data_IF_931281863852
#
_entry.id   IF_931281863852
#
_cell.length_a   1.000
_cell.length_b   1.000
_cell.length_c   1.000
_cell.angle_alpha   90.00
_cell.angle_beta   90.00
_cell.angle_gamma   90.00
#
_symmetry.space_group_name_H-M   'P 1'
#
loop_
_entity.id
_entity.type
_entity.pdbx_description
1 polymer ?
#
# COMPACT_ATOMS: atom_id res chain seq x y z
N UNK A 1 -13.34 -4.66 -26.26
CA UNK A 1 -14.15 -5.15 -25.27
C UNK A 1 -15.64 -5.40 -25.90
N UNK A 2 -16.11 -6.51 -25.69
CA UNK A 2 -17.36 -7.16 -26.12
C UNK A 2 -18.41 -6.13 -25.24
N UNK A 3 -19.32 -5.80 -25.95
CA UNK A 3 -20.51 -4.89 -25.08
C UNK A 3 -21.13 -5.81 -24.20
N UNK A 4 -21.29 -7.05 -24.12
CA UNK A 4 -21.66 -7.74 -23.09
C UNK A 4 -20.53 -7.77 -21.46
N UNK A 5 -19.67 -7.62 -22.16
CA UNK A 5 -18.52 -7.42 -20.93
C UNK A 5 -18.69 -5.72 -20.76
N UNK A 6 -18.64 -5.21 -21.22
CA UNK A 6 -19.13 -3.72 -20.70
C UNK A 6 -20.13 -3.63 -19.63
N UNK A 7 -21.01 -3.97 -20.22
CA UNK A 7 -22.24 -4.00 -19.69
C UNK A 7 -21.97 -4.56 -17.88
N UNK A 8 -21.89 -5.63 -18.25
CA UNK A 8 -21.51 -6.58 -16.87
C UNK A 8 -20.28 -5.66 -16.02
N UNK A 9 -19.43 -5.35 -16.27
CA UNK A 9 -18.41 -4.47 -15.31
C UNK A 9 -19.16 -3.27 -14.76
N UNK A 10 -20.18 -2.71 -15.74
CA UNK A 10 -21.30 -1.34 -15.77
C UNK A 10 -21.93 -1.90 -14.11
N UNK A 11 -22.26 -2.96 -14.14
CA UNK A 11 -23.98 -3.51 -13.31
C UNK A 11 -22.77 -3.75 -12.10
N UNK A 12 -21.43 -4.47 -12.07
CA UNK A 12 -20.79 -4.61 -11.22
C UNK A 12 -20.04 -3.66 -10.08
N UNK A 13 -19.58 -2.49 -10.72
CA UNK A 13 -19.24 -1.57 -10.17
C UNK A 13 -20.25 -0.64 -9.23
N UNK A 14 -21.76 -0.49 -10.26
CA UNK A 14 -22.64 0.47 -9.44
C UNK A 14 -23.03 -0.40 -8.31
N UNK A 15 -23.29 -2.09 -8.20
CA UNK A 15 -23.79 -2.32 -7.52
C UNK A 15 -22.71 -2.61 -6.16
N UNK A 16 -21.13 -2.87 -6.55
CA UNK A 16 -20.26 -2.60 -5.68
C UNK A 16 -20.26 -1.37 -4.81
N UNK A 17 -20.19 0.14 -5.54
CA UNK A 17 -20.56 1.27 -5.11
C UNK A 17 -21.51 1.29 -4.14
N UNK A 18 -22.65 0.63 -4.32
CA UNK A 18 -23.78 0.55 -3.68
C UNK A 18 -23.96 -0.23 -2.19
N UNK A 19 -22.72 -1.30 -2.27
CA UNK A 19 -22.75 -1.72 -1.38
C UNK A 19 -21.34 -1.75 -0.32
N UNK A 20 -20.70 -0.63 -0.71
CA UNK A 20 -19.61 -0.42 0.09
C UNK A 20 -19.80 0.54 1.66
N UNK A 21 -20.88 1.46 1.58
CA UNK A 21 -21.11 1.61 2.81
C UNK A 21 -21.70 0.49 3.88
N UNK A 22 -22.19 -0.96 3.57
CA UNK A 22 -22.28 -1.60 4.32
C UNK A 22 -20.81 -2.99 4.43
N UNK A 23 -20.09 -2.66 3.92
CA UNK A 23 -19.23 -3.66 3.73
C UNK A 23 -18.12 -3.38 4.46
N UNK A 24 -17.60 -4.20 5.84
CA UNK A 24 -16.80 -4.20 6.75
C UNK A 24 -15.46 -3.90 6.63
N UNK A 25 -15.25 -2.57 5.70
CA UNK A 25 -14.20 -1.94 5.36
C UNK A 25 -13.79 -1.27 7.30
N UNK A 26 -12.38 -1.40 7.22
CA UNK A 26 -11.72 -0.50 8.34
C UNK A 26 -10.79 0.45 8.00
N UNK A 27 -9.91 1.18 9.03
CA UNK A 27 -9.06 2.00 8.48
C UNK A 27 -7.99 1.49 10.05
N UNK A 28 -6.89 1.31 9.95
CA UNK A 28 -6.11 1.18 10.60
C UNK A 28 -5.89 2.45 11.40
N UNK A 29 -5.85 2.41 13.05
CA UNK A 29 -5.57 3.25 13.93
C UNK A 29 -4.20 3.79 13.54
N UNK A 30 -4.02 5.16 13.21
CA UNK A 30 -2.69 5.86 13.19
C UNK A 30 -2.12 5.55 14.56
N UNK A 31 -0.52 5.92 14.55
CA UNK A 31 0.21 5.36 15.88
C UNK A 31 1.35 6.51 15.62
N UNK A 32 1.25 7.51 16.23
CA UNK A 32 2.48 8.52 15.94
C UNK A 32 3.82 8.17 16.95
N UNK A 33 4.64 7.20 15.76
CA UNK A 33 5.79 7.18 16.12
C UNK A 33 6.15 5.46 16.94
N UNK A 34 7.44 5.16 17.40
CA UNK A 34 7.47 4.22 17.81
C UNK A 34 7.09 3.98 19.35
N UNK A 35 7.49 5.10 20.26
CA UNK A 35 7.00 5.63 21.54
C UNK A 35 5.97 5.04 22.17
N UNK A 36 4.65 4.82 21.27
CA UNK A 36 3.63 4.71 21.16
C UNK A 36 2.95 3.37 21.04
N UNK A 37 3.91 2.33 20.46
CA UNK A 37 3.40 1.28 20.09
C UNK A 37 3.24 0.19 21.42
N UNK A 38 3.81 0.56 22.47
CA UNK A 38 4.23 -0.27 23.65
C UNK A 38 2.29 -0.23 24.24
N UNK A 39 2.39 0.97 24.85
CA UNK A 39 0.99 1.16 24.79
C UNK A 39 -0.34 0.40 24.20
N UNK A 40 -0.09 1.08 22.87
CA UNK A 40 -1.12 -0.02 22.13
C UNK A 40 -1.16 -1.21 22.76
N UNK A 41 0.18 -2.42 22.37
CA UNK A 41 0.09 -3.56 23.22
C UNK A 41 -0.63 -4.20 24.22
N UNK A 42 0.35 -2.95 25.03
CA UNK A 42 -0.77 -3.52 26.68
C UNK A 42 -2.26 -2.99 26.49
N UNK A 43 -2.90 -2.12 26.17
CA UNK A 43 -4.19 -1.90 25.82
C UNK A 43 -4.65 -3.00 25.33
N UNK A 44 -4.60 -4.44 24.83
CA UNK A 44 -4.59 -5.22 24.02
C UNK A 44 -4.03 -6.35 25.23
N UNK A 45 -3.74 -6.47 26.36
CA UNK A 45 -2.86 -7.55 27.03
C UNK A 45 -1.25 -8.01 26.64
N UNK A 46 -1.01 -7.55 24.94
CA UNK A 46 0.05 -7.72 25.16
C UNK A 46 1.27 -8.13 25.17
N UNK A 47 1.77 -9.07 25.68
CA UNK A 47 3.60 -9.29 25.83
C UNK A 47 3.92 -10.14 24.98
N UNK A 48 4.03 -10.33 24.10
CA UNK A 48 5.09 -10.90 23.54
C UNK A 48 4.45 -11.06 21.48
N UNK A 49 5.09 -10.24 21.02
CA UNK A 49 4.79 -10.23 19.20
C UNK A 49 6.05 -10.88 18.16
N UNK A 50 4.91 -11.15 17.35
CA UNK A 50 5.93 -11.44 16.19
C UNK A 50 6.28 -10.45 15.01
N UNK A 51 8.21 -10.11 15.05
CA UNK A 51 8.20 -8.66 14.27
C UNK A 51 8.36 -9.35 12.82
N UNK A 52 7.81 -9.07 11.36
CA UNK A 52 8.24 -9.67 10.33
C UNK A 52 8.10 -8.39 9.50
N UNK A 53 9.86 -8.89 9.26
CA UNK A 53 10.66 -7.87 8.32
C UNK A 53 11.26 -8.65 7.22
N UNK A 54 12.35 -7.99 6.31
CA UNK A 54 13.31 -8.23 5.58
C UNK A 54 14.83 -8.13 5.74
N UNK A 55 15.76 -9.17 5.47
CA UNK A 55 17.10 -8.80 5.91
C UNK A 55 17.73 -7.79 5.60
N UNK A 56 17.39 -6.42 4.45
CA UNK A 56 17.99 -5.29 4.31
C UNK A 56 17.26 -4.54 5.51
N UNK A 57 16.44 -4.43 5.19
CA UNK A 57 15.51 -3.62 6.73
C UNK A 57 16.13 -3.52 7.87
N UNK A 58 16.31 -5.22 8.44
CA UNK A 58 17.23 -5.72 9.60
C UNK A 58 18.25 -5.30 9.70
N UNK A 59 19.21 -5.65 8.67
CA UNK A 59 20.71 -5.23 8.56
C UNK A 59 20.68 -3.83 8.64
N UNK A 60 19.98 -2.93 7.83
CA UNK A 60 20.17 -1.37 8.22
C UNK A 60 19.63 -1.07 9.58
N UNK A 61 19.53 -2.03 10.80
CA UNK A 61 18.69 -1.78 11.89
C UNK A 61 18.00 -0.85 12.07
N UNK A 62 16.68 -0.72 11.09
CA UNK A 62 15.60 0.03 11.18
C UNK A 62 14.30 -0.28 11.99
N UNK A 63 14.61 -1.48 12.52
CA UNK A 63 13.70 -2.16 13.56
C UNK A 63 14.40 -1.42 15.24
N UNK A 64 15.62 -1.75 15.23
CA UNK A 64 16.03 -1.17 16.55
C UNK A 64 15.36 -0.31 17.78
N UNK A 65 15.08 0.48 17.04
CA UNK A 65 14.12 1.78 17.81
C UNK A 65 13.00 1.38 18.60
N UNK A 66 12.28 0.88 17.62
CA UNK A 66 11.18 0.04 18.18
C UNK A 66 11.50 -1.31 19.21
N UNK A 67 12.33 -1.98 18.94
CA UNK A 67 12.81 -3.04 19.83
C UNK A 67 13.18 -2.48 21.37
N UNK A 68 13.44 -1.33 21.29
CA UNK A 68 14.43 -0.93 22.92
C UNK A 68 12.84 -0.35 22.98
N UNK A 69 12.15 0.25 22.28
CA UNK A 69 11.04 0.57 23.20
C UNK A 69 9.89 -0.23 23.31
N UNK A 70 10.18 -1.87 22.93
CA UNK A 70 9.52 -2.78 23.38
C UNK A 70 10.00 -3.05 24.79
N UNK A 71 11.14 -3.46 24.67
CA UNK A 71 12.41 -4.29 25.71
C UNK A 71 11.75 -3.12 26.92
N UNK A 72 11.85 -1.88 26.87
CA UNK A 72 11.92 -1.07 27.98
C UNK A 72 10.31 -1.22 28.44
N UNK A 73 9.06 -1.55 27.74
CA UNK A 73 7.90 -1.75 28.13
C UNK A 73 7.82 -3.18 28.85
N UNK A 74 9.07 -4.26 29.12
CA UNK A 74 8.94 -5.68 29.26
C UNK A 74 7.75 -6.26 28.35
N UNK A 75 8.01 -6.09 26.86
CA UNK A 75 7.19 -6.36 25.66
C UNK A 75 8.19 -7.15 24.88
N UNK A 76 8.07 -8.76 25.25
CA UNK A 76 9.36 -9.17 24.14
C UNK A 76 8.97 -9.47 22.67
N UNK A 77 9.84 -9.88 21.84
CA UNK A 77 9.83 -9.25 20.51
C UNK A 77 10.63 -10.60 20.05
N UNK A 78 9.51 -11.46 19.33
CA UNK A 78 10.78 -12.49 17.95
C UNK A 78 10.92 -11.90 16.58
N UNK A 79 11.89 -11.93 15.50
CA UNK A 79 12.06 -11.52 14.81
C UNK A 79 12.17 -12.48 13.72
N UNK A 80 11.15 -12.49 12.71
CA UNK A 80 11.24 -13.22 11.57
C UNK A 80 11.90 -11.64 10.68
N UNK A 81 12.86 -12.46 10.20
CA UNK A 81 13.96 -11.57 8.82
C UNK A 81 13.65 -11.96 7.24
N UNK A 82 13.51 -12.92 7.20
CA UNK A 82 13.77 -13.46 6.07
C UNK A 82 12.71 -13.55 5.16
N UNK A 83 11.65 -12.32 4.60
CA UNK A 83 10.73 -12.07 4.35
C UNK A 83 11.85 -11.54 2.68
N UNK A 84 11.22 -12.07 1.75
CA UNK A 84 11.85 -12.24 0.03
C UNK A 84 11.30 -11.10 -0.68
N UNK A 85 11.54 -10.48 -1.18
CA UNK A 85 11.01 -9.66 -2.36
C UNK A 85 10.06 -10.64 -2.78
N UNK A 86 8.76 -10.21 -2.71
CA UNK A 86 7.75 -11.39 -3.23
C UNK A 86 7.28 -12.31 -2.41
N UNK A 87 6.79 -12.00 -1.28
CA UNK A 87 6.89 -13.42 0.04
C UNK A 87 6.46 -14.54 -0.65
N UNK A 88 7.17 -15.55 -0.48
CA UNK A 88 6.75 -16.87 -1.00
C UNK A 88 5.70 -17.45 0.50
N UNK A 89 5.30 -18.61 -0.11
CA UNK A 89 4.12 -19.03 0.90
C UNK A 89 5.08 -19.76 1.74
N UNK A 90 6.75 -20.35 1.51
CA UNK A 90 7.96 -20.84 2.49
C UNK A 90 7.89 -19.63 3.74
N UNK A 91 7.85 -18.57 3.57
CA UNK A 91 7.88 -17.69 4.62
C UNK A 91 7.54 -17.32 5.28
N UNK A 92 5.99 -17.40 4.60
CA UNK A 92 4.36 -17.12 5.31
C UNK A 92 4.62 -18.51 6.57
N UNK A 93 4.86 -20.06 6.21
CA UNK A 93 4.58 -20.95 6.85
C UNK A 93 5.64 -21.05 8.10
N UNK A 94 7.45 -20.41 7.53
CA UNK A 94 8.26 -20.77 8.56
C UNK A 94 7.96 -19.58 9.77
N UNK A 95 7.10 -18.50 9.30
CA UNK A 95 7.38 -17.22 10.27
C UNK A 95 5.93 -17.49 10.99
N UNK A 96 4.82 -18.63 10.36
CA UNK A 96 4.01 -19.15 11.45
C UNK A 96 4.61 -20.01 12.32
N UNK A 97 5.29 -20.73 12.22
CA UNK A 97 5.60 -22.11 13.08
C UNK A 97 6.89 -21.26 14.10
N UNK A 98 7.34 -20.24 13.77
CA UNK A 98 7.96 -18.92 14.70
C UNK A 98 7.24 -18.28 15.59
N UNK A 99 6.02 -17.75 15.26
CA UNK A 99 5.28 -17.26 15.72
C UNK A 99 4.43 -18.05 16.75
N UNK A 100 4.32 -19.57 16.49
CA UNK A 100 3.32 -20.56 17.39
C UNK A 100 4.68 -20.92 18.54
N UNK A 101 6.01 -21.55 17.70
CA UNK A 101 6.96 -21.53 19.14
C UNK A 101 7.41 -20.78 19.98
N UNK A 102 7.50 -19.62 19.63
CA UNK A 102 7.84 -18.54 20.96
C UNK A 102 6.12 -18.26 21.16
N UNK A 103 5.18 -18.77 21.07
CA UNK A 103 3.70 -17.93 21.95
C UNK A 103 3.49 -16.60 21.46
N UNK A 104 3.72 -15.97 20.79
CA UNK A 104 3.45 -14.99 20.13
C UNK A 104 1.83 -14.74 20.40
N UNK A 105 1.57 -13.43 20.42
CA UNK A 105 0.32 -12.68 20.77
C UNK A 105 -0.44 -11.83 19.70
N UNK A 106 0.89 -11.03 19.18
CA UNK A 106 0.40 -9.94 18.42
C UNK A 106 1.23 -10.06 16.75
N UNK A 107 1.06 -9.80 15.52
CA UNK A 107 1.77 -9.33 14.70
C UNK A 107 2.47 -8.37 14.40
N UNK A 108 3.36 -7.75 14.22
CA UNK A 108 4.15 -6.18 13.83
C UNK A 108 4.64 -6.46 12.23
N UNK A 109 4.37 -6.22 11.18
CA UNK A 109 4.72 -6.27 10.05
C UNK A 109 5.74 -4.48 10.10
N UNK A 110 6.89 -5.33 9.87
CA UNK A 110 7.82 -3.97 9.62
C UNK A 110 8.73 -4.30 8.14
N UNK A 111 8.23 -2.79 7.64
CA UNK A 111 8.85 -3.29 5.83
C UNK A 111 8.31 -2.09 4.77
N UNK A 112 8.34 -2.81 4.01
CA UNK A 112 7.85 -2.38 2.40
C UNK A 112 6.46 -3.41 2.26
N UNK A 113 5.88 -3.32 1.22
CA UNK A 113 5.06 -4.33 1.23
C UNK A 113 5.14 -5.75 1.14
N UNK A 114 6.47 -5.92 0.39
CA UNK A 114 6.62 -7.47 0.70
C UNK A 114 6.50 -8.00 2.57
N UNK A 115 7.18 -7.32 3.30
CA UNK A 115 6.99 -7.55 5.00
C UNK A 115 5.42 -7.59 5.11
N UNK A 116 5.00 -6.71 4.77
CA UNK A 116 3.45 -6.41 4.84
C UNK A 116 2.60 -7.40 4.60
N UNK A 117 2.75 -8.12 3.28
CA UNK A 117 1.78 -9.15 2.71
C UNK A 117 2.64 -10.40 3.40
N UNK A 118 3.81 -10.76 3.95
CA UNK A 118 4.08 -11.79 4.24
C UNK A 118 3.17 -11.69 6.04
N UNK A 119 3.15 -10.46 6.48
CA UNK A 119 2.35 -10.50 8.12
C UNK A 119 0.98 -10.85 8.18
N UNK A 120 0.21 -10.55 6.86
CA UNK A 120 -1.13 -10.28 6.73
C UNK A 120 -1.15 -11.85 6.53
N UNK A 121 -0.70 -12.57 5.34
CA UNK A 121 -0.74 -13.98 5.42
C UNK A 121 -0.49 -14.57 6.47
N UNK A 122 0.92 -14.95 7.16
CA UNK A 122 0.96 -15.13 8.44
C UNK A 122 -0.80 -15.25 9.26
N UNK A 123 -0.80 -14.13 9.58
CA UNK A 123 -2.27 -14.26 10.39
C UNK A 123 -3.05 -14.63 9.76
N UNK A 124 -3.61 -14.78 8.13
CA UNK A 124 -4.54 -15.68 7.55
C UNK A 124 -4.05 -16.99 7.82
N UNK A 125 -3.12 -17.79 7.68
CA UNK A 125 -2.55 -19.11 8.46
C UNK A 125 -3.33 -19.19 9.48
N UNK A 126 -2.79 -18.34 10.78
CA UNK A 126 -3.20 -18.20 12.45
C UNK A 126 -4.63 -18.50 12.16
N UNK A 127 -5.19 -17.82 11.53
CA UNK A 127 -6.84 -17.65 11.46
C UNK A 127 -7.79 -18.99 11.19
N UNK A 128 -6.60 -19.65 10.29
CA UNK A 128 -7.49 -20.72 9.61
C UNK A 128 -6.13 -21.86 9.53
N UNK A 129 -5.77 -22.64 10.41
CA UNK A 129 -4.63 -23.40 10.45
C UNK A 129 -4.78 -24.97 9.71
N UNK A 130 -6.03 -25.23 9.36
CA UNK A 130 -6.37 -26.02 8.49
C UNK A 130 -6.35 -25.85 7.06
N UNK A 131 -6.67 -24.73 6.40
CA UNK A 131 -6.71 -24.42 4.76
C UNK A 131 -5.13 -23.74 4.49
N UNK A 132 -4.55 -23.93 3.65
CA UNK A 132 -3.08 -23.85 3.02
C UNK A 132 -3.61 -22.44 2.44
N UNK A 133 -2.53 -21.54 1.95
CA UNK A 133 -2.47 -20.12 1.90
C UNK A 133 -3.15 -20.59 -0.10
N UNK A 134 -2.83 -21.42 -0.72
CA UNK A 134 -3.45 -21.30 -2.22
C UNK A 134 -4.64 -21.83 -1.99
N UNK A 135 -5.63 -22.04 -1.38
CA UNK A 135 -6.62 -22.42 -0.88
C UNK A 135 -7.26 -21.09 0.09
N UNK A 136 -6.85 -19.89 -0.08
CA UNK A 136 -7.03 -18.70 0.51
C UNK A 136 -7.07 -17.80 -0.96
N UNK A 137 -6.55 -17.91 -1.80
CA UNK A 137 -6.72 -17.26 -3.05
C UNK A 137 -7.81 -17.24 -3.25
N UNK A 138 -7.83 -15.01 -3.93
CA UNK A 138 -9.22 -14.69 -4.16
C UNK A 138 -10.10 -14.01 -3.05
N UNK A 139 -11.22 -14.09 -3.30
CA UNK A 139 -12.41 -13.05 -2.25
C UNK A 139 -12.45 -13.52 -1.23
N UNK A 140 -12.42 -13.14 0.40
CA UNK A 140 -13.15 -13.39 1.44
C UNK A 140 -13.36 -15.08 1.67
N UNK A 141 -11.64 -15.57 1.84
CA UNK A 141 -11.90 -17.25 1.90
C UNK A 141 -11.03 -16.98 3.51
N UNK A 142 -10.94 -15.56 4.46
CA UNK A 142 -10.67 -15.96 5.62
C UNK A 142 -11.29 -16.44 6.46
N UNK A 143 -12.36 -15.08 6.64
CA UNK A 143 -13.53 -15.23 7.72
C UNK A 143 -13.70 -15.02 8.43
N UNK A 144 -12.35 -15.41 9.50
CA UNK A 144 -11.99 -15.25 10.56
C UNK A 144 -11.07 -14.04 10.93
N UNK A 145 -11.24 -13.69 12.07
CA UNK A 145 -10.41 -12.27 12.38
C UNK A 145 -8.41 -12.70 12.97
N UNK A 146 -7.60 -11.84 12.41
CA UNK A 146 -6.11 -12.45 12.58
C UNK A 146 -6.12 -12.38 14.11
N UNK A 147 -4.67 -12.31 14.72
CA UNK A 147 -4.42 -11.53 15.61
C UNK A 147 -4.18 -10.30 15.41
N UNK A 148 -3.86 -9.71 16.47
CA UNK A 148 -3.82 -8.07 16.27
C UNK A 148 -2.75 -7.53 15.33
N UNK A 149 -2.83 -6.83 14.32
CA UNK A 149 -1.93 -6.60 13.51
C UNK A 149 -1.44 -5.41 13.63
N UNK A 150 -0.04 -4.90 14.06
CA UNK A 150 0.64 -3.59 13.48
C UNK A 150 1.02 -3.38 12.07
N UNK A 151 1.09 -2.34 11.15
CA UNK A 151 2.04 -2.12 10.15
C UNK A 151 2.58 -0.66 10.68
N UNK A 152 4.04 -0.73 9.92
CA UNK A 152 5.04 -0.12 10.23
C UNK A 152 5.65 0.05 8.34
N UNK A 153 5.14 1.00 8.16
CA UNK A 153 5.78 1.16 6.41
C UNK A 153 7.19 1.60 6.33
N UNK A 154 8.21 1.42 5.63
CA UNK A 154 9.65 1.54 5.51
C UNK A 154 9.17 2.17 4.33
N UNK A 155 8.30 2.34 3.17
CA UNK A 155 8.25 3.03 1.87
C UNK A 155 6.82 3.50 2.16
N UNK A 156 6.76 4.69 1.18
CA UNK A 156 5.59 5.71 1.41
C UNK A 156 5.45 5.65 -0.50
N UNK A 157 4.07 4.41 -0.68
CA UNK A 157 4.33 4.13 -2.18
C UNK A 157 3.04 2.83 -2.39
N UNK A 158 3.12 1.69 -1.62
CA UNK A 158 2.20 0.58 -1.31
C UNK A 158 0.92 0.74 -0.68
N UNK A 159 0.78 1.83 0.50
CA UNK A 159 -0.37 1.60 1.00
C UNK A 159 -0.83 0.35 1.86
N UNK A 160 0.05 -0.66 1.56
CA UNK A 160 0.33 -2.31 2.21
C UNK A 160 -0.41 -2.02 3.64
N UNK A 161 -0.13 -0.85 4.27
CA UNK A 161 -0.55 -0.72 5.52
C UNK A 161 -1.99 -0.19 5.93
N UNK A 162 -2.88 0.12 4.60
CA UNK A 162 -4.17 0.53 4.61
C UNK A 162 -5.21 -0.47 3.89
N UNK A 163 -4.75 -1.87 3.09
CA UNK A 163 -5.23 -3.01 2.56
C UNK A 163 -5.30 -3.62 2.87
N UNK A 164 -6.68 -4.40 2.24
CA UNK A 164 -7.47 -5.80 2.07
C UNK A 164 -6.73 -7.06 1.88
N UNK A 165 -5.64 -6.76 0.98
CA UNK A 165 -4.77 -7.57 -0.13
C UNK A 165 -3.59 -8.14 0.47
N UNK A 166 -3.30 -9.17 0.13
CA UNK A 166 -1.62 -9.82 0.69
C UNK A 166 -1.37 -10.87 -0.61
N UNK A 167 -0.28 -10.31 -1.31
CA UNK A 167 0.10 -10.99 -2.72
C UNK A 167 1.38 -11.86 -2.31
N UNK A 168 1.22 -13.36 -2.56
CA UNK A 168 1.90 -13.82 -2.15
C UNK A 168 2.26 -15.35 -3.23
N UNK A 169 3.73 -15.70 -3.35
CA UNK A 169 4.27 -16.41 -4.58
C UNK A 169 4.23 -18.00 -3.73
N UNK A 170 3.70 -18.81 -4.70
CA UNK A 170 3.22 -19.91 -4.06
C UNK A 170 5.02 -20.78 -4.71
N UNK A 171 6.32 -20.96 -3.28
CA UNK A 171 6.84 -22.09 -3.41
C UNK A 171 7.57 -22.76 -4.54
N UNK A 172 6.30 -23.59 -4.39
CA UNK A 172 6.54 -25.09 -5.72
C UNK A 172 5.85 -24.65 -6.82
N UNK A 173 5.37 -23.77 -7.23
CA UNK A 173 4.41 -23.40 -8.42
C UNK A 173 4.99 -22.49 -9.21
N UNK A 174 5.31 -21.20 -8.37
CA UNK A 174 5.95 -20.14 -8.51
C UNK A 174 4.57 -19.22 -9.02
N UNK A 175 3.62 -19.46 -8.81
CA UNK A 175 2.25 -19.14 -8.80
C UNK A 175 1.88 -18.09 -7.96
N UNK A 176 2.32 -16.59 -8.56
CA UNK A 176 2.07 -15.68 -7.79
C UNK A 176 -0.10 -15.22 -7.61
N UNK A 177 -0.28 -15.00 -6.58
CA UNK A 177 -1.74 -15.09 -6.55
C UNK A 177 -2.04 -13.68 -5.20
N UNK A 178 -3.07 -13.51 -4.97
CA UNK A 178 -4.05 -12.36 -4.41
C UNK A 178 -4.72 -13.13 -3.38
N UNK A 179 -4.76 -12.83 -2.00
CA UNK A 179 -5.66 -13.39 -1.15
C UNK A 179 -6.30 -11.51 -0.63
N UNK A 180 -7.83 -11.34 -0.75
CA UNK A 180 -8.04 -10.37 -0.45
C UNK A 180 -9.52 -10.64 0.45
N UNK A 181 -8.89 -10.03 2.11
CA UNK A 181 -10.35 -10.22 3.38
C UNK A 181 -10.52 -8.70 3.83
N UNK A 182 -11.40 -8.60 4.21
CA UNK A 182 -11.51 -7.44 5.34
C UNK A 182 -10.47 -7.64 6.92
N UNK A 183 -10.37 -9.32 6.98
CA UNK A 183 -9.79 -9.31 7.95
C UNK A 183 -8.26 -9.17 8.10
N UNK A 184 -7.39 -9.13 6.79
CA UNK A 184 -5.96 -8.66 6.44
C UNK A 184 -5.93 -7.03 6.59
N UNK A 185 -6.53 -6.07 6.68
CA UNK A 185 -6.50 -5.32 6.77
C UNK A 185 -5.99 -4.83 8.04
N UNK A 186 -4.78 -4.44 8.42
CA UNK A 186 -4.17 -3.93 9.56
C UNK A 186 -5.39 -3.67 10.92
N UNK A 187 -4.93 -3.89 11.98
CA UNK A 187 -5.64 -3.11 13.30
C UNK A 187 -4.73 -0.87 13.29
N UNK A 188 -3.37 -1.34 13.16
CA UNK A 188 -2.97 0.00 13.28
C UNK A 188 -1.81 -0.09 12.15
N UNK A 189 -1.57 1.35 11.85
CA UNK A 189 -0.66 1.63 11.10
C UNK A 189 0.14 2.37 11.78
N UNK A 190 0.98 2.73 11.92
CA UNK A 190 2.92 3.31 12.75
C UNK A 190 3.17 4.62 11.63
N UNK A 191 3.07 5.42 11.14
CA UNK A 191 3.75 6.23 10.81
C UNK A 191 5.26 7.20 11.29
N UNK A 192 6.26 5.93 10.92
CA UNK A 192 7.31 6.24 11.61
C UNK A 192 8.35 7.31 10.92
N UNK A 193 8.55 8.23 10.13
CA UNK A 193 9.81 9.11 8.89
C UNK A 193 10.96 8.60 9.14
N UNK A 194 11.59 8.17 10.17
CA UNK A 194 12.61 8.04 10.47
C UNK A 194 13.41 6.81 9.82
N UNK A 195 12.31 5.71 9.66
CA UNK A 195 12.63 4.75 8.72
C UNK A 195 12.71 4.82 7.64
N UNK A 196 12.30 5.76 6.78
CA UNK A 196 12.85 6.40 5.07
C UNK A 196 13.49 7.01 5.06
N UNK A 197 14.38 7.97 6.39
CA UNK A 197 15.18 8.70 5.90
C UNK A 197 16.62 8.06 4.92
N UNK A 198 17.28 6.90 5.09
CA UNK A 198 17.78 5.94 4.21
C UNK A 198 17.51 5.66 2.65
N UNK A 199 16.02 6.02 2.72
CA UNK A 199 15.59 5.23 1.07
C UNK A 199 16.70 5.65 0.08
N UNK A 200 17.20 5.11 -0.68
CA UNK A 200 17.53 5.51 -2.26
C UNK A 200 16.73 6.84 -2.98
N UNK A 201 17.34 8.02 -3.72
CA UNK A 201 16.37 8.83 -4.34
C UNK A 201 15.64 8.17 -5.09
N UNK A 202 15.71 7.03 -6.17
CA UNK A 202 15.41 6.38 -7.00
C UNK A 202 14.31 5.28 -6.25
N UNK A 203 14.18 4.78 -5.48
CA UNK A 203 13.10 4.02 -4.82
C UNK A 203 11.99 5.50 -4.16
N UNK A 204 12.72 6.44 -3.39
CA UNK A 204 11.64 7.83 -2.93
C UNK A 204 10.67 7.87 -4.17
N UNK A 205 11.44 8.53 -5.57
CA UNK A 205 10.53 8.91 -6.58
C UNK A 205 9.35 7.67 -6.88
N UNK A 206 10.32 6.47 -7.34
CA UNK A 206 9.35 4.83 -7.79
C UNK A 206 8.07 5.03 -6.69
N UNK A 207 8.36 5.00 -5.67
CA UNK A 207 7.26 4.69 -4.36
C UNK A 207 5.96 5.88 -4.41
N UNK A 208 6.30 6.96 -3.93
CA UNK A 208 5.89 8.21 -4.21
C UNK A 208 5.24 8.45 -5.74
N UNK A 209 5.46 7.86 -6.61
CA UNK A 209 4.61 8.01 -8.06
C UNK A 209 3.88 6.52 -8.05
N UNK A 210 3.85 5.75 -7.20
CA UNK A 210 3.35 4.48 -6.63
C UNK A 210 2.03 4.98 -6.24
N UNK A 211 2.77 5.89 -4.78
CA UNK A 211 1.26 6.32 -4.28
C UNK A 211 0.48 7.01 -4.75
N UNK A 212 1.25 8.17 -5.92
CA UNK A 212 0.38 8.80 -6.92
C UNK A 212 -0.61 8.47 -7.81
N UNK A 213 -0.06 7.52 -8.65
CA UNK A 213 -1.29 6.24 -9.45
C UNK A 213 -2.22 5.58 -8.79
N UNK A 214 -1.50 5.19 -7.03
CA UNK A 214 -2.77 4.67 -6.82
C UNK A 214 -4.05 5.70 -6.13
N UNK A 215 -3.78 6.92 -5.93
CA UNK A 215 -4.80 7.88 -5.63
C UNK A 215 -5.91 8.80 -6.94
N UNK A 216 -4.75 8.61 -7.97
CA UNK A 216 -5.17 9.47 -8.75
C UNK A 216 -6.39 8.21 -10.08
N UNK A 217 -5.90 6.75 -9.54
CA UNK A 217 -6.58 5.85 -10.53
C UNK A 217 -7.99 5.41 -9.51
N UNK A 218 -7.63 5.71 -7.86
CA UNK A 218 -9.00 5.80 -7.06
C UNK A 218 -9.83 6.93 -7.42
N UNK A 219 -9.03 8.08 -7.54
CA UNK A 219 -10.38 9.36 -7.93
C UNK A 219 -10.70 9.16 -9.20
N UNK A 220 -10.57 8.57 -10.65
CA UNK A 220 -10.83 8.78 -11.63
C UNK A 220 -11.51 7.47 -11.84
N UNK A 221 -11.73 6.23 -11.23
CA UNK A 221 -12.19 5.00 -11.06
C UNK A 221 -14.08 5.57 -11.01
N UNK A 222 -14.42 4.14 -11.33
CA UNK A 222 -16.01 4.31 -11.33
C UNK A 222 -16.43 3.94 -9.74
N UNK A 223 -15.94 3.24 -8.90
CA UNK A 223 -16.82 2.09 -7.93
C UNK A 223 -16.34 3.17 -6.69
N UNK A 224 -15.25 4.70 -6.96
CA UNK A 224 -14.89 5.60 -6.38
C UNK A 224 -16.05 6.14 -4.97
N UNK A 225 -16.30 6.46 -4.30
CA UNK A 225 -17.10 7.50 -3.00
C UNK A 225 -16.83 8.98 -2.90
N UNK A 226 -17.79 9.86 -1.94
CA UNK A 226 -16.72 10.95 -1.91
C UNK A 226 -16.11 11.00 -0.52
N UNK A 227 -15.76 10.08 0.28
CA UNK A 227 -14.96 9.91 1.69
C UNK A 227 -13.65 9.42 0.26
N UNK A 228 -13.34 8.62 -0.75
CA UNK A 228 -12.36 7.75 -1.46
C UNK A 228 -11.45 8.81 -1.96
N UNK A 229 -12.65 9.74 -2.75
CA UNK A 229 -12.11 11.10 -3.42
C UNK A 229 -11.62 12.03 -2.83
N UNK A 230 -12.14 12.36 -1.74
CA UNK A 230 -11.27 13.34 -0.51
C UNK A 230 -10.13 12.56 -0.04
N UNK A 231 -9.79 11.59 0.49
CA UNK A 231 -8.41 11.15 0.24
C UNK A 231 -7.80 10.78 -0.53
N UNK A 232 -7.86 10.41 -1.32
CA UNK A 232 -7.57 10.52 -3.14
C UNK A 232 -7.00 12.24 -3.10
N UNK A 233 -7.45 12.92 -3.00
CA UNK A 233 -7.26 14.40 -3.52
C UNK A 233 -6.28 14.96 -2.51
N UNK A 234 -6.13 14.69 -0.98
CA UNK A 234 -5.13 15.14 -0.38
C UNK A 234 -3.63 14.56 -0.56
N UNK A 235 -4.22 12.66 -0.93
CA UNK A 235 -3.38 12.39 -1.20
C UNK A 235 -1.99 13.35 -2.22
N UNK A 236 -2.72 13.16 -3.06
CA UNK A 236 -2.09 13.65 -4.39
C UNK A 236 -1.49 15.44 -4.41
N UNK A 237 -1.84 16.23 -3.39
CA UNK A 237 -2.22 17.28 -2.94
C UNK A 237 -0.68 17.50 -2.08
N UNK A 238 -0.43 16.24 -0.98
CA UNK A 238 0.93 16.14 -0.38
C UNK A 238 1.75 15.66 -1.31
N UNK A 239 2.00 14.66 -1.89
CA UNK A 239 2.59 13.85 -2.77
C UNK A 239 2.89 15.57 -3.80
N UNK A 240 2.42 16.44 -4.52
CA UNK A 240 2.85 17.55 -5.19
C UNK A 240 3.84 18.30 -4.09
N UNK A 241 3.16 18.73 -3.59
CA UNK A 241 4.35 19.16 -2.80
C UNK A 241 5.29 18.59 -1.98
N UNK A 242 5.60 17.36 -1.90
CA UNK A 242 6.63 17.14 -0.93
C UNK A 242 7.59 15.96 -1.80
N UNK A 243 7.22 15.22 -2.36
CA UNK A 243 8.21 14.25 -3.70
C UNK A 243 8.93 14.84 -3.83
N UNK A 244 9.34 16.12 -4.24
CA UNK A 244 10.46 16.36 -4.89
C UNK A 244 11.33 16.73 -3.96
N UNK A 245 11.00 17.04 -2.49
CA UNK A 245 12.15 17.56 -1.81
C UNK A 245 12.26 16.61 -0.83
N UNK A 246 11.34 15.55 -1.00
CA UNK A 246 12.12 13.89 -0.30
C UNK A 246 13.04 13.08 -1.13
N UNK A 247 12.49 13.51 -2.05
CA UNK A 247 13.77 12.79 -3.82
C UNK A 247 15.07 13.41 -3.22
N UNK A 248 15.02 15.31 -3.32
CA UNK A 248 15.86 15.83 -3.12
C UNK A 248 16.89 16.05 -1.55
N UNK A 249 16.13 15.73 -0.99
CA UNK A 249 16.98 15.26 0.61
C UNK A 249 16.31 14.62 1.29
N UNK A 250 16.51 13.23 1.41
CA UNK A 250 16.01 12.18 1.96
C UNK A 250 15.76 12.25 3.33
N UNK A 251 16.52 13.09 3.86
CA UNK A 251 16.44 13.90 5.76
C UNK A 251 15.42 14.50 6.22
N UNK A 252 14.51 15.53 5.00
CA UNK A 252 13.42 16.01 5.29
C UNK A 252 12.39 15.51 6.00
N UNK A 253 12.50 15.43 7.48
CA UNK A 253 11.52 14.79 8.22
C UNK A 253 10.59 15.27 7.80
N UNK A 254 9.53 16.20 7.77
CA UNK A 254 8.66 16.89 7.19
C UNK A 254 8.33 16.42 5.58
N UNK A 255 8.77 16.49 4.73
CA UNK A 255 8.65 15.46 3.50
C UNK A 255 8.54 14.40 3.74
N UNK A 256 9.31 13.61 4.22
CA UNK A 256 9.03 12.28 4.90
C UNK A 256 7.67 11.22 5.45
N UNK A 257 7.21 12.44 6.26
CA UNK A 257 6.05 12.20 7.25
C UNK A 257 5.09 12.41 6.36
N UNK A 258 4.94 13.32 5.46
CA UNK A 258 3.69 13.86 4.72
C UNK A 258 3.65 12.71 3.63
N UNK A 259 5.00 12.43 2.93
CA UNK A 259 5.17 11.45 1.84
C UNK A 259 3.79 9.84 2.84
N UNK A 260 4.60 9.71 3.18
CA UNK A 260 4.27 8.19 4.40
C UNK A 260 2.54 8.27 5.00
N UNK A 261 1.98 10.22 5.35
CA UNK A 261 0.66 10.04 5.15
C UNK A 261 -0.42 10.20 3.81
N UNK A 262 0.68 10.00 2.53
CA UNK A 262 -0.52 10.44 1.44
C UNK A 262 -0.01 9.04 0.95
N UNK A 263 0.57 8.04 1.55
CA UNK A 263 1.01 6.64 1.01
C UNK A 263 -0.54 5.85 1.85
N UNK A 264 -0.87 6.19 3.02
CA UNK A 264 -1.81 5.88 3.85
C UNK A 264 -3.10 6.57 3.29
N UNK A 265 -2.99 7.62 2.75
CA UNK A 265 -4.07 8.23 2.51
C UNK A 265 -4.97 7.19 0.79
N UNK A 266 -3.89 7.07 -0.18
CA UNK A 266 -4.17 7.12 -1.12
C UNK A 266 -4.47 5.13 -0.90
N UNK A 267 -3.68 4.64 0.19
CA UNK A 267 -4.15 2.96 0.64
C UNK A 267 -5.68 3.03 1.07
N UNK A 268 -5.80 4.01 1.41
CA UNK A 268 -7.27 4.17 2.11
C UNK A 268 -8.69 4.10 1.30
N UNK A 269 -7.70 5.18 -0.22
CA UNK A 269 -8.57 5.43 -0.96
C UNK A 269 -9.12 4.55 -2.06
N UNK A 270 -7.94 3.59 -2.70
CA UNK A 270 -7.67 2.52 -3.70
C UNK A 270 -8.34 1.27 -2.54
N UNK A 271 -8.17 0.55 -1.79
CA UNK A 271 -9.07 -0.51 -1.30
C UNK A 271 -9.96 -0.30 -0.84
N UNK A 272 -10.65 0.53 -1.15
CA UNK A 272 -12.43 0.78 -1.27
C UNK A 272 -12.71 0.53 -2.68
N UNK A 273 -11.43 1.45 -3.59
CA UNK A 273 -12.30 2.41 -4.77
C UNK A 273 -11.59 1.05 -5.88
N UNK A 274 -10.55 0.13 -5.57
CA UNK A 274 -9.56 -0.60 -6.62
C UNK A 274 -8.48 0.55 -7.63
N UNK A 275 -7.83 -0.26 -7.97
CA UNK A 275 -6.80 0.28 -9.16
C UNK A 275 -7.65 0.55 -10.47
N UNK A 276 -6.96 0.89 -11.57
CA UNK A 276 -7.01 1.22 -12.72
C UNK A 276 -6.17 0.22 -14.13
N UNK A 277 -6.11 0.88 -14.86
CA UNK A 277 -5.57 0.65 -16.01
C UNK A 277 -4.19 0.33 -16.03
N UNK A 278 -3.58 2.03 -15.06
CA UNK A 278 -2.18 1.96 -14.89
C UNK A 278 -1.38 0.09 -14.43
N UNK A 279 -2.11 0.31 -13.39
CA UNK A 279 -2.14 -0.82 -11.92
C UNK A 279 -2.04 -2.32 -13.43
N UNK A 280 -3.17 -2.10 -14.15
CA UNK A 280 -3.15 -3.99 -14.34
C UNK A 280 -1.89 -3.66 -16.09
N UNK A 281 -1.54 -2.77 -16.51
CA UNK A 281 -0.63 -3.33 -17.32
C UNK A 281 0.59 -3.49 -16.82
N UNK A 282 0.82 -2.50 -15.89
CA UNK A 282 2.14 -2.70 -14.53
C UNK A 282 2.42 -4.10 -13.87
N UNK A 283 1.09 -4.81 -13.25
CA UNK A 283 1.27 -5.86 -12.99
C UNK A 283 1.66 -6.82 -13.97
N UNK A 284 1.05 -6.65 -15.45
CA UNK A 284 1.48 -7.69 -16.63
C UNK A 284 3.06 -7.62 -16.79
N UNK A 285 3.79 -6.50 -16.72
CA UNK A 285 5.01 -5.77 -16.78
C UNK A 285 5.68 -6.77 -16.44
N UNK A 286 5.60 -6.75 -14.66
CA UNK A 286 6.26 -7.05 -13.38
C UNK A 286 6.34 -8.58 -13.43
N UNK A 287 5.33 -8.85 -13.90
CA UNK A 287 4.95 -10.30 -13.88
C UNK A 287 6.05 -11.12 -15.10
N UNK A 288 5.70 -10.82 -16.12
CA UNK A 288 6.86 -11.37 -17.58
C UNK A 288 7.95 -10.81 -17.69
N UNK A 289 8.68 -9.79 -17.07
CA UNK A 289 9.78 -9.15 -17.05
C UNK A 289 10.28 -8.72 -16.17
N UNK A 290 10.09 -9.18 -14.81
CA UNK A 290 10.09 -8.31 -13.60
C UNK A 290 10.51 -6.97 -13.55
N UNK A 291 9.96 -6.10 -14.27
CA UNK A 291 9.92 -4.77 -13.92
C UNK A 291 9.44 -4.23 -12.48
N UNK A 292 10.29 -3.91 -11.78
CA UNK A 292 9.90 -3.01 -10.43
C UNK A 292 8.88 -2.05 -10.63
N UNK A 293 7.66 -2.58 -9.68
CA UNK A 293 5.98 -2.39 -9.60
C UNK A 293 5.95 -0.74 -9.63
N UNK A 294 6.85 0.11 -8.82
CA UNK A 294 6.66 1.39 -8.28
C UNK A 294 7.25 2.46 -9.59
N UNK A 295 8.22 1.46 -10.49
CA UNK A 295 8.91 2.03 -11.75
C UNK A 295 7.80 2.00 -12.89
N UNK A 296 7.11 0.83 -13.13
CA UNK A 296 6.31 0.53 -14.01
C UNK A 296 4.97 1.78 -13.61
N UNK A 297 4.32 1.65 -13.25
CA UNK A 297 3.45 2.72 -12.56
C UNK A 297 3.58 3.91 -12.86
N UNK A 298 4.78 4.55 -12.32
CA UNK A 298 5.74 6.09 -12.47
C UNK A 298 5.45 5.94 -14.13
N UNK A 299 6.25 5.24 -15.15
CA UNK A 299 6.49 5.39 -16.57
C UNK A 299 4.91 4.95 -16.86
N UNK A 300 4.12 4.59 -16.82
CA UNK A 300 2.95 4.04 -17.27
C UNK A 300 1.52 5.19 -17.14
N UNK A 301 1.97 5.78 -16.20
CA UNK A 301 0.85 7.05 -15.55
C UNK A 301 0.75 7.79 -16.44
N UNK A 302 1.39 8.66 -17.08
CA UNK A 302 0.95 9.89 -18.00
C UNK A 302 0.59 9.22 -19.16
N UNK A 303 1.29 8.05 -20.02
CA UNK A 303 0.80 7.26 -20.86
C UNK A 303 -0.86 6.81 -21.03
N UNK A 304 -0.79 6.37 -19.81
CA UNK A 304 -2.32 5.55 -19.56
C UNK A 304 -3.83 6.78 -19.85
N UNK A 305 -2.87 7.98 -18.94
CA UNK A 305 -3.98 8.98 -18.73
C UNK A 305 -3.98 9.41 -19.31
N UNK A 306 -3.40 9.90 -20.78
CA UNK A 306 -3.64 10.31 -22.43
C UNK A 306 -4.25 9.03 -23.19
N UNK A 307 -4.21 8.03 -23.15
CA UNK A 307 -4.83 7.44 -23.91
C UNK A 307 -6.28 6.74 -23.59
N UNK A 308 -6.95 7.45 -21.92
CA UNK A 308 -7.77 7.81 -21.65
C UNK A 308 -8.59 8.77 -22.85
N UNK A 309 -7.88 10.00 -22.90
CA UNK A 309 -8.77 10.78 -23.91
C UNK A 309 -9.92 11.60 -23.02
N UNK A 310 -11.09 11.97 -24.15
CA UNK A 310 -12.06 12.56 -23.57
C UNK A 310 -12.75 11.63 -22.56
N UNK A 311 -12.63 10.75 -22.01
CA UNK A 311 -13.15 9.70 -21.00
C UNK A 311 -13.01 9.94 -19.84
N UNK A 312 -11.54 10.80 -19.72
CA UNK A 312 -11.36 10.98 -18.22
C UNK A 312 -11.41 12.60 -18.06
N UNK A 313 -10.97 13.34 -19.50
CA UNK A 313 -10.56 15.14 -18.91
C UNK A 313 -11.60 15.43 -18.27
N UNK A 314 -12.95 15.67 -17.75
CA UNK A 314 -13.83 15.60 -16.91
C UNK A 314 -13.09 15.76 -14.97
N UNK A 315 -12.60 14.50 -15.14
CA UNK A 315 -12.14 14.59 -13.82
C UNK A 315 -10.57 14.56 -13.60
N UNK A 316 -9.98 14.54 -14.86
CA UNK A 316 -8.29 15.05 -14.63
C UNK A 316 -8.68 16.80 -14.70
N UNK A 317 -9.13 17.33 -14.97
CA UNK A 317 -9.73 19.02 -14.86
C UNK A 317 -9.74 19.34 -13.73
N UNK A 318 -10.86 18.52 -13.44
CA UNK A 318 -10.93 18.76 -11.69
C UNK A 318 -10.23 18.58 -10.60
N UNK A 319 -8.96 17.28 -11.03
CA UNK A 319 -7.93 17.19 -10.31
C UNK A 319 -6.81 18.40 -10.51
N UNK A 320 -6.76 18.84 -11.36
CA UNK A 320 -5.73 19.60 -11.72
C UNK A 320 -6.37 21.26 -11.26
N UNK A 321 -7.82 21.65 -10.98
CA UNK A 321 -7.84 22.68 -10.28
C UNK A 321 -7.96 22.79 -8.81
N UNK A 322 -8.67 21.10 -8.15
CA UNK A 322 -8.48 20.88 -7.07
C UNK A 322 -6.97 20.99 -6.43
N UNK A 323 -5.76 20.44 -6.84
CA UNK A 323 -4.43 20.34 -6.73
C UNK A 323 -3.44 21.54 -7.06
N UNK A 324 -4.74 23.08 -7.67
CA UNK A 324 -3.65 24.10 -8.25
C UNK A 324 -2.62 23.99 -9.40
N UNK A 325 -2.94 23.08 -9.93
CA UNK A 325 -2.28 22.71 -11.36
C UNK A 325 -2.76 23.81 -12.32
N UNK A 326 -3.91 23.54 -12.45
CA UNK A 326 -4.55 24.76 -13.91
C UNK A 326 -5.87 25.33 -12.74
N UNK A 327 -5.79 26.63 -13.67
CA UNK A 327 -7.12 27.55 -13.60
C UNK A 327 -8.13 27.54 -14.62
N UNK A 328 -7.60 26.79 -16.20
CA UNK A 328 -8.16 26.81 -16.83
C UNK A 328 -9.57 26.26 -16.60
N UNK A 329 -10.68 27.02 -17.18
CA UNK A 329 -12.20 26.94 -17.52
C UNK A 329 -12.67 25.16 -18.08
N UNK A 330 -11.31 25.24 -19.36
CA UNK A 330 -11.80 24.27 -20.49
C UNK A 330 -11.09 22.78 -20.03
N UNK A 331 -11.90 21.81 -19.95
CA UNK A 331 -11.36 20.28 -19.19
C UNK A 331 -10.39 19.99 -19.99
N UNK A 332 -10.32 19.81 -21.17
CA UNK A 332 -9.40 19.40 -22.58
C UNK A 332 -8.14 20.31 -22.14
N UNK A 333 -7.69 21.52 -21.14
CA UNK A 333 -6.89 21.73 -21.54
C UNK A 333 -6.01 21.19 -19.59
N UNK A 334 -7.00 21.77 -18.87
CA UNK A 334 -6.70 21.54 -17.53
C UNK A 334 -6.00 19.97 -17.37
N UNK A 335 -7.00 19.03 -18.44
CA UNK A 335 -6.58 17.74 -18.41
C UNK A 335 -5.30 17.70 -18.44
N UNK A 336 -4.60 18.21 -19.74
CA UNK A 336 -3.69 18.51 -20.58
C UNK A 336 -2.61 18.85 -20.07
N UNK A 337 -2.86 20.08 -18.70
CA UNK A 337 -1.86 20.22 -17.54
C UNK A 337 -1.66 19.67 -16.90
N UNK A 338 -2.04 18.97 -16.37
CA UNK A 338 -2.27 18.46 -15.24
C UNK A 338 -1.29 17.22 -15.64
N UNK A 339 -1.31 16.26 -16.59
CA UNK A 339 -0.79 14.78 -17.74
C UNK A 339 0.69 15.58 -17.35
N UNK A 340 0.92 16.67 -17.55
CA UNK A 340 2.21 17.50 -18.15
C UNK A 340 2.65 17.48 -16.92
N UNK A 341 2.42 18.08 -15.92
CA UNK A 341 3.04 18.28 -14.47
C UNK A 341 3.50 16.68 -13.90
N UNK A 342 2.75 15.48 -14.18
CA UNK A 342 3.22 14.15 -13.81
C UNK A 342 4.31 13.77 -14.61
N UNK A 343 4.66 13.90 -15.85
CA UNK A 343 5.76 13.78 -16.61
C UNK A 343 6.54 14.59 -16.35
N UNK A 344 6.58 15.91 -15.94
CA UNK A 344 7.75 16.86 -16.05
C UNK A 344 8.19 16.34 -14.19
N UNK A 345 7.30 16.01 -13.17
CA UNK A 345 8.10 14.94 -12.60
C UNK A 345 8.53 13.81 -12.16
N UNK A 346 8.12 13.28 -13.41
CA UNK A 346 9.03 11.90 -13.67
C UNK A 346 10.10 12.31 -14.12
N UNK A 347 10.24 13.28 -15.31
CA UNK A 347 11.72 14.19 -15.40
C UNK A 347 12.73 14.66 -14.35
N UNK A 348 11.80 15.55 -13.63
CA UNK A 348 12.93 16.20 -12.52
C UNK A 348 13.63 14.97 -11.81
N UNK A 349 12.93 13.75 -11.43
CA UNK A 349 13.15 12.78 -10.41
C UNK A 349 14.20 11.51 -11.57
N UNK A 350 14.39 11.83 -12.69
CA UNK A 350 15.34 10.65 -13.87
C UNK A 350 14.32 9.33 -13.55
N UNK A 351 13.15 9.51 -13.47
CA UNK A 351 12.33 8.39 -14.37
C UNK A 351 12.61 8.18 -15.88
N UNK A 352 12.20 7.53 -15.97
CA UNK A 352 12.69 7.53 -17.73
C UNK A 352 11.05 7.32 -18.25
N UNK A 353 11.26 7.88 -19.39
CA UNK A 353 10.16 8.13 -20.44
C UNK A 353 9.56 6.52 -21.20
#
# INVERSE_FOLDING_TARGET
MNTFKKIYCRIFQTCFRIALPFLPYREPELIDGFKNVPAVLKKHHISHILLVTDPGVYKLGLTKPLEKQLSKSQISCTIYKDTVANPTSANVEDAKDLYLDHECQALLAFGGGSSMDCAKAVGARLARPHKSLSKMEGILKIWHRLPLLIAVPTTAGTGSETTLAAVITDADTHHKYAINDFNLIPDYAVLEPSVTYGLPPQLTATTGMDALTHAIEAYIGRSTTKQTRSAAVEAIQLIFANLQNAYNNGNDKTARHHMLRASYLAGTAFTKSYVGYVHAVAHSLGGCYGIPHGLANSVLLPVILEAYGTAAHKKLARLARLTGISDSDLDAVAAGEFIRHIRNMNLSMNIPE
#
